data_IF_638445043301
#
_entry.id   IF_638445043301
#
_cell.length_a   1.000
_cell.length_b   1.000
_cell.length_c   1.000
_cell.angle_alpha   90.00
_cell.angle_beta   90.00
_cell.angle_gamma   90.00
#
_symmetry.space_group_name_H-M   'P 1'
#
loop_
_entity.id
_entity.type
_entity.pdbx_description
1 polymer ?
#
# COMPACT_ATOMS: atom_id res chain seq x y z
N UNK A 1 15.57 5.69 11.56
CA UNK A 1 14.55 5.04 12.25
C UNK A 1 14.01 3.36 11.60
N UNK A 2 13.34 3.04 12.54
CA UNK A 2 12.57 1.69 11.49
C UNK A 2 11.13 1.55 11.75
N UNK A 3 10.58 2.09 10.66
CA UNK A 3 8.99 2.06 9.86
C UNK A 3 8.59 1.13 9.25
N UNK A 4 7.69 0.27 9.04
CA UNK A 4 6.66 -0.86 8.34
C UNK A 4 5.63 -0.36 8.42
N UNK A 5 5.17 0.25 6.71
CA UNK A 5 3.80 0.02 6.31
C UNK A 5 3.21 -1.35 6.39
N UNK A 6 2.19 -1.62 6.57
CA UNK A 6 1.32 -2.37 6.18
C UNK A 6 -0.37 -2.62 5.98
N UNK A 7 -0.84 -2.24 4.56
CA UNK A 7 -1.82 -2.37 4.41
C UNK A 7 -2.97 -3.51 4.19
N UNK A 8 -4.15 -3.22 4.50
CA UNK A 8 -5.25 -4.39 4.59
C UNK A 8 -5.38 -4.53 3.22
N UNK A 9 -5.97 -5.40 2.46
CA UNK A 9 -6.05 -6.33 0.91
C UNK A 9 -7.37 -7.33 1.21
N UNK A 10 -8.18 -7.13 2.23
CA UNK A 10 -9.09 -7.69 2.69
C UNK A 10 -10.79 -7.59 2.14
N UNK A 11 -11.37 -8.52 1.29
CA UNK A 11 -12.08 -8.22 1.07
C UNK A 11 -13.30 -7.52 1.42
N UNK A 12 -13.69 -6.95 2.32
CA UNK A 12 -14.40 -6.32 3.53
C UNK A 12 -13.97 -4.44 3.42
N UNK A 13 -13.03 -4.49 2.17
CA UNK A 13 -12.87 -2.98 1.49
C UNK A 13 -13.26 -2.81 0.47
N UNK A 14 -14.28 -3.62 0.01
CA UNK A 14 -14.70 -3.78 -1.31
C UNK A 14 -14.06 -3.15 -2.56
N UNK A 15 -14.34 -3.93 -3.62
CA UNK A 15 -13.77 -3.96 -5.16
C UNK A 15 -13.39 -2.39 -5.03
N UNK A 16 -12.42 -2.51 -5.51
CA UNK A 16 -11.05 -1.24 -6.05
C UNK A 16 -12.07 -0.29 -7.25
N UNK A 17 -12.67 -0.92 -7.93
CA UNK A 17 -13.15 -0.47 -9.21
C UNK A 17 -14.50 0.67 -8.86
N UNK A 18 -14.96 0.56 -7.55
CA UNK A 18 -16.04 0.88 -6.71
C UNK A 18 -15.69 2.12 -6.01
N UNK A 19 -16.70 3.30 -6.28
CA UNK A 19 -16.20 4.15 -5.57
C UNK A 19 -16.45 4.30 -4.00
N UNK A 20 -17.45 3.44 -3.75
CA UNK A 20 -17.50 2.76 -2.00
C UNK A 20 -16.56 1.90 -1.71
N UNK A 21 -15.41 1.93 -2.41
CA UNK A 21 -14.53 0.60 -2.24
C UNK A 21 -13.86 1.94 -1.11
N UNK A 22 -12.97 1.05 -0.08
CA UNK A 22 -11.88 2.32 0.76
C UNK A 22 -10.28 2.21 0.09
N UNK A 23 -10.48 1.32 -1.08
CA UNK A 23 -9.37 1.17 -1.78
C UNK A 23 -9.88 2.19 -3.38
N UNK A 24 -10.52 2.52 -3.28
CA UNK A 24 -10.81 3.15 -4.44
C UNK A 24 -9.91 4.29 -5.02
N UNK A 25 -9.32 3.90 -6.09
CA UNK A 25 -8.51 5.35 -6.88
C UNK A 25 -9.33 6.40 -7.60
N UNK A 26 -9.54 7.56 -6.75
CA UNK A 26 -10.09 8.77 -7.47
C UNK A 26 -9.42 9.21 -8.87
N UNK A 27 -9.65 9.00 -9.84
CA UNK A 27 -9.04 9.50 -10.69
C UNK A 27 -8.75 11.12 -10.87
N UNK A 28 -9.51 12.15 -9.70
CA UNK A 28 -8.91 13.75 -9.78
C UNK A 28 -7.77 13.73 -9.03
N UNK A 29 -7.66 12.56 -8.29
CA UNK A 29 -6.47 12.38 -7.36
C UNK A 29 -6.84 12.51 -5.89
N UNK A 30 -8.14 12.60 -5.21
CA UNK A 30 -8.59 13.01 -4.24
C UNK A 30 -7.83 11.37 -3.47
N UNK A 31 -7.62 11.87 -2.26
CA UNK A 31 -6.88 10.86 -1.82
C UNK A 31 -7.55 9.65 -1.03
N UNK A 32 -8.17 8.31 -1.07
CA UNK A 32 -8.67 7.25 0.00
C UNK A 32 -8.36 7.41 1.16
N UNK A 33 -9.14 6.53 2.43
CA UNK A 33 -8.53 6.33 3.59
C UNK A 33 -7.17 6.05 3.61
N UNK A 34 -6.67 5.11 3.09
CA UNK A 34 -5.49 4.73 3.26
C UNK A 34 -4.33 5.63 3.34
N UNK A 35 -4.57 6.01 1.53
CA UNK A 35 -3.66 6.68 1.16
C UNK A 35 -3.10 8.23 2.29
N UNK A 36 -4.50 8.67 2.68
CA UNK A 36 -4.69 9.82 3.91
C UNK A 36 -4.05 9.25 4.74
N UNK A 37 -4.06 8.25 5.47
CA UNK A 37 -3.49 7.63 6.60
C UNK A 37 -2.12 7.32 6.51
N UNK A 38 -1.71 6.62 5.30
CA UNK A 38 0.10 6.58 4.78
C UNK A 38 0.78 8.10 4.73
N UNK A 39 0.05 8.87 4.48
CA UNK A 39 0.89 10.36 4.14
C UNK A 39 1.08 11.32 5.49
N UNK A 40 -0.15 10.97 6.05
CA UNK A 40 -0.36 11.45 7.51
C UNK A 40 0.84 11.58 8.70
N UNK A 41 1.22 9.98 8.50
CA UNK A 41 2.03 9.53 9.23
C UNK A 41 3.25 9.21 8.93
N UNK A 42 3.73 9.05 7.07
CA UNK A 42 4.86 8.89 6.68
C UNK A 42 6.07 10.41 6.39
N UNK A 43 5.02 11.69 5.89
CA UNK A 43 5.45 12.51 5.75
C UNK A 43 6.24 13.07 6.94
N UNK A 44 5.81 12.83 7.79
CA UNK A 44 6.41 12.94 9.36
C UNK A 44 7.40 12.05 9.19
N UNK A 45 7.34 10.83 9.77
CA UNK A 45 8.53 9.58 10.18
C UNK A 45 9.62 9.68 8.96
N UNK A 46 9.50 10.35 7.62
CA UNK A 46 10.38 10.13 6.39
C UNK A 46 11.15 10.99 7.57
N UNK A 47 10.99 11.89 7.74
CA UNK A 47 12.16 13.04 7.93
C UNK A 47 13.32 12.68 8.92
N UNK A 48 12.75 12.06 10.05
CA UNK A 48 13.65 11.13 10.70
C UNK A 48 14.26 9.52 10.04
N UNK A 49 14.13 9.12 8.73
CA UNK A 49 14.86 8.14 8.02
C UNK A 49 15.74 8.55 7.25
N UNK A 50 16.95 8.06 7.39
CA UNK A 50 17.99 8.83 6.99
C UNK A 50 17.99 8.33 5.52
N UNK A 51 17.46 7.17 4.95
CA UNK A 51 17.61 6.19 4.08
C UNK A 51 16.22 6.19 3.43
N UNK A 52 15.37 6.70 3.97
CA UNK A 52 13.94 6.67 3.22
C UNK A 52 13.22 5.63 2.78
N UNK A 53 14.12 4.68 3.35
CA UNK A 53 13.38 3.42 2.50
C UNK A 53 12.70 2.20 3.64
N UNK A 54 10.79 2.27 3.29
CA UNK A 54 10.05 1.40 3.88
C UNK A 54 9.57 0.49 3.41
N UNK A 55 9.99 -0.62 4.55
CA UNK A 55 8.96 -2.27 4.47
C UNK A 55 7.66 -1.92 3.92
N UNK A 56 7.12 -2.27 2.66
CA UNK A 56 5.99 -1.95 3.01
C UNK A 56 4.97 -3.18 1.91
N UNK A 57 4.31 -3.18 3.36
CA UNK A 57 3.69 -4.80 3.14
C UNK A 57 2.36 -5.23 2.80
N UNK A 58 1.57 -6.12 2.09
CA UNK A 58 0.06 -6.03 1.95
C UNK A 58 -0.06 -7.49 2.72
N UNK A 59 -2.01 -7.84 3.15
CA UNK A 59 -2.37 -9.00 3.88
C UNK A 59 -3.60 -9.34 3.39
N UNK A 60 -4.43 -9.81 3.16
CA UNK A 60 -5.64 -10.36 3.03
C UNK A 60 -5.51 -10.48 1.43
N UNK A 61 -4.99 -10.30 0.27
CA UNK A 61 -5.26 -10.14 -0.96
C UNK A 61 -5.09 -11.87 -1.71
N UNK A 62 -5.72 -12.20 -2.70
CA UNK A 62 -5.21 -13.28 -3.31
C UNK A 62 -4.27 -13.01 -4.90
N UNK A 63 -2.97 -13.33 -4.83
CA UNK A 63 -2.37 -12.90 -5.73
C UNK A 63 -2.40 -13.61 -6.88
N UNK A 64 -2.02 -13.21 -8.37
CA UNK A 64 -1.49 -13.77 -9.48
C UNK A 64 -0.71 -14.48 -8.78
N UNK A 65 -0.10 -15.93 -10.47
CA UNK A 65 -1.05 -16.35 -10.73
C UNK A 65 -2.41 -16.87 -10.45
N UNK A 66 -1.86 -18.04 -9.30
CA UNK A 66 -2.57 -19.23 -8.87
C UNK A 66 -3.67 -18.68 -7.83
N UNK A 67 -4.42 -17.47 -7.51
CA UNK A 67 -5.44 -16.54 -6.82
C UNK A 67 -5.20 -17.22 -5.46
N UNK A 68 -4.24 -17.67 -4.79
CA UNK A 68 -4.21 -18.10 -3.32
C UNK A 68 -4.22 -16.59 -2.67
N UNK A 69 -4.99 -16.88 -1.30
CA UNK A 69 -5.08 -15.87 -0.16
C UNK A 69 -3.04 -16.01 0.14
N UNK A 70 -2.47 -14.80 0.27
CA UNK A 70 -1.55 -14.38 0.47
C UNK A 70 -2.01 -13.23 1.93
N UNK A 71 -1.33 -14.08 3.06
CA UNK A 71 -1.31 -13.60 4.52
C UNK A 71 -0.48 -12.41 4.29
N UNK A 72 0.60 -12.01 3.52
CA UNK A 72 2.06 -11.01 3.58
C UNK A 72 2.19 -11.45 2.03
N UNK A 73 2.93 -10.14 1.71
CA UNK A 73 3.44 -10.11 0.45
C UNK A 73 3.78 -8.69 0.77
N UNK A 74 5.03 -8.56 -0.73
CA UNK A 74 5.59 -6.94 -0.86
C UNK A 74 4.72 -6.05 -1.71
N UNK A 75 4.42 -5.14 -1.22
CA UNK A 75 3.55 -4.18 -2.11
C UNK A 75 3.78 -3.89 -3.84
N UNK A 76 5.24 -3.55 -3.60
CA UNK A 76 6.04 -3.19 -5.04
C UNK A 76 6.08 -4.49 -5.49
N UNK A 77 5.60 -5.55 -5.32
CA UNK A 77 5.67 -6.86 -6.01
C UNK A 77 6.92 -7.67 -6.20
N UNK A 78 7.90 -7.37 -5.23
CA UNK A 78 9.28 -7.49 -5.39
C UNK A 78 8.95 -9.12 -4.63
N UNK A 79 9.64 -9.87 -5.15
CA UNK A 79 9.67 -11.19 -4.23
C UNK A 79 10.64 -11.42 -3.34
N UNK A 80 11.32 -10.66 -3.03
CA UNK A 80 12.34 -10.84 -2.02
C UNK A 80 12.91 -9.14 -1.29
N UNK A 81 12.42 -7.96 -1.47
CA UNK A 81 12.91 -7.13 -1.28
C UNK A 81 11.00 -6.01 -0.79
N UNK A 82 10.72 -5.99 0.46
CA UNK A 82 9.65 -4.98 0.75
C UNK A 82 9.98 -3.70 0.54
N UNK A 83 11.13 -3.09 0.44
CA UNK A 83 11.48 -1.76 0.96
C UNK A 83 11.01 -1.38 -0.68
N UNK A 84 10.22 0.23 -0.05
CA UNK A 84 10.05 1.57 -0.98
C UNK A 84 10.89 2.62 -0.59
N UNK A 85 11.08 3.13 -1.86
CA UNK A 85 11.21 4.69 -0.97
C UNK A 85 10.46 6.16 -0.92
N UNK A 86 10.42 6.61 -0.18
CA UNK A 86 9.66 7.55 0.26
C UNK A 86 8.09 7.16 0.33
N UNK A 87 7.62 8.24 0.80
CA UNK A 87 6.05 8.17 0.68
C UNK A 87 5.87 8.78 0.04
N UNK A 88 6.10 9.41 -1.16
CA UNK A 88 5.77 10.19 -2.45
C UNK A 88 5.53 9.23 -3.65
N UNK A 89 5.73 8.43 -3.25
CA UNK A 89 6.25 7.21 -4.29
C UNK A 89 4.84 6.46 -4.68
N UNK A 90 4.14 6.56 -6.32
CA UNK A 90 3.48 6.26 -6.79
C UNK A 90 3.16 4.52 -6.83
N UNK A 91 4.26 3.74 -6.19
CA UNK A 91 3.60 2.68 -5.75
C UNK A 91 3.21 2.10 -4.64
N UNK A 92 2.60 3.23 -3.76
CA UNK A 92 1.96 3.02 -2.84
C UNK A 92 0.53 3.03 -3.40
N UNK A 93 -0.10 3.54 -4.53
CA UNK A 93 -1.56 3.67 -5.04
C UNK A 93 -1.07 2.33 -6.19
N UNK A 94 -0.03 2.03 -7.16
CA UNK A 94 -0.40 0.92 -7.62
C UNK A 94 -1.32 -0.55 -7.01
N UNK A 95 -1.56 0.01 -6.02
CA UNK A 95 -2.07 -1.45 -4.98
C UNK A 95 -3.63 -1.79 -5.38
N UNK A 96 -3.84 -0.87 -6.37
CA UNK A 96 -5.52 -1.53 -7.18
C UNK A 96 -5.69 -2.36 -8.15
N UNK A 97 -4.10 -2.58 -9.04
CA UNK A 97 -4.06 -3.96 -9.69
C UNK A 97 -4.18 -5.31 -9.07
N UNK A 98 -4.22 -5.65 -7.84
CA UNK A 98 -4.40 -6.83 -7.37
C UNK A 98 -5.91 -7.40 -6.74
#
# INVERSE_FOLDING_TARGET
LACTFSVDFTGSNGDPSQIESLHYVDPTNYPNAYETALRSVGEIIEEYDSDKLFPVLGFGARLPPDGRVSHLFFVNGDGSNPYCHGIEGKNLTMLCEI
#
